data_IF_616934320570
#
_entry.id   IF_616934320570
#
_cell.length_a   1.000
_cell.length_b   1.000
_cell.length_c   1.000
_cell.angle_alpha   90.00
_cell.angle_beta   90.00
_cell.angle_gamma   90.00
#
_symmetry.space_group_name_H-M   'P 1'
#
loop_
_entity.id
_entity.type
_entity.pdbx_description
1 polymer ?
#
# COMPACT_ATOMS: atom_id res chain seq x y z
N UNK A 1 -26.48 52.13 -10.60
CA UNK A 1 -26.93 52.05 -9.70
C UNK A 1 -25.24 52.25 -8.82
N UNK A 2 -24.42 51.17 -8.48
CA UNK A 2 -23.22 51.32 -7.56
C UNK A 2 -22.40 52.53 -7.68
N UNK A 3 -22.20 53.24 -9.36
CA UNK A 3 -21.89 54.32 -9.65
C UNK A 3 -22.26 55.24 -9.50
N UNK A 4 -23.40 55.39 -9.37
CA UNK A 4 -24.29 56.55 -8.74
C UNK A 4 -24.77 56.90 -7.24
N UNK A 5 -24.31 55.29 -6.48
CA UNK A 5 -24.57 55.74 -5.07
C UNK A 5 -22.63 56.12 -4.55
N UNK A 6 -22.00 55.83 -5.69
CA UNK A 6 -20.03 56.83 -5.21
C UNK A 6 -19.92 58.27 -5.38
N UNK A 7 -21.41 58.85 -5.95
CA UNK A 7 -21.34 60.08 -6.63
C UNK A 7 -22.02 60.91 -5.50
N UNK A 8 -22.40 60.41 -4.09
CA UNK A 8 -23.95 61.13 -3.08
C UNK A 8 -22.55 61.73 -2.10
N UNK A 9 -22.73 63.25 -1.72
CA UNK A 9 -21.72 63.77 -0.63
C UNK A 9 -22.08 63.13 0.82
N UNK A 10 -21.22 63.37 1.21
CA UNK A 10 -20.90 62.54 2.83
C UNK A 10 -21.08 61.45 2.67
N UNK A 11 -20.52 59.98 2.25
CA UNK A 11 -20.01 58.97 2.25
C UNK A 11 -19.44 58.60 3.14
N UNK A 12 -19.35 57.73 4.47
CA UNK A 12 -18.25 57.54 5.06
C UNK A 12 -17.66 56.58 4.31
N UNK A 13 -15.67 56.85 4.53
CA UNK A 13 -14.95 56.27 3.94
C UNK A 13 -15.03 54.59 3.77
N UNK A 14 -15.27 54.20 4.83
CA UNK A 14 -15.45 52.55 5.04
C UNK A 14 -17.05 51.87 4.23
N UNK A 15 -18.14 52.96 3.91
CA UNK A 15 -18.78 52.46 2.94
C UNK A 15 -18.29 52.50 1.28
N UNK A 16 -17.96 53.49 1.10
CA UNK A 16 -17.14 53.94 -0.53
C UNK A 16 -16.21 52.40 -0.55
N UNK A 17 -15.55 52.05 0.48
CA UNK A 17 -14.53 51.15 0.00
C UNK A 17 -15.61 49.47 -0.02
N UNK A 18 -16.78 49.42 0.93
CA UNK A 18 -17.78 48.49 0.78
C UNK A 18 -18.11 48.60 -0.87
N UNK A 19 -18.56 49.65 -1.28
CA UNK A 19 -19.57 49.75 -2.48
C UNK A 19 -18.09 49.55 -4.06
N UNK A 20 -16.98 50.12 -3.65
CA UNK A 20 -15.97 49.62 -4.26
C UNK A 20 -15.23 48.11 -4.60
N UNK A 21 -15.41 47.45 -3.24
CA UNK A 21 -15.33 46.15 -3.08
C UNK A 21 -16.37 45.40 -3.96
N UNK A 22 -17.93 45.93 -4.05
CA UNK A 22 -18.74 45.23 -4.40
C UNK A 22 -18.67 45.32 -5.79
N UNK A 23 -18.07 46.50 -6.29
CA UNK A 23 -18.10 46.96 -8.11
C UNK A 23 -16.83 46.53 -8.89
N UNK A 24 -15.65 45.79 -7.87
CA UNK A 24 -14.57 44.85 -8.14
C UNK A 24 -14.87 43.51 -8.46
N UNK A 25 -15.52 43.22 -7.84
CA UNK A 25 -16.43 41.65 -7.86
C UNK A 25 -17.22 41.90 -9.11
N UNK A 26 -18.08 42.73 -9.36
CA UNK A 26 -18.42 42.36 -10.76
C UNK A 26 -17.95 42.79 -11.86
N UNK A 27 -17.06 44.04 -11.51
CA UNK A 27 -15.94 43.63 -12.87
C UNK A 27 -15.18 42.04 -13.28
N UNK A 28 -15.01 42.12 -11.99
CA UNK A 28 -13.91 40.59 -12.33
C UNK A 28 -14.85 39.32 -12.92
N UNK A 29 -16.31 39.27 -12.40
CA UNK A 29 -17.13 38.57 -13.18
C UNK A 29 -17.49 38.68 -14.57
N UNK A 30 -16.96 39.88 -14.98
CA UNK A 30 -17.41 40.47 -16.28
C UNK A 30 -15.77 40.17 -17.42
N UNK A 31 -15.15 40.04 -16.40
CA UNK A 31 -13.26 39.61 -17.36
C UNK A 31 -13.17 41.05 -17.28
N UNK A 32 -13.40 42.16 -16.47
CA UNK A 32 -12.96 43.57 -16.70
C UNK A 32 -11.60 43.73 -16.20
N UNK A 33 -10.90 44.22 -16.99
CA UNK A 33 -9.33 44.50 -16.38
C UNK A 33 -9.37 45.11 -14.55
N UNK A 34 -10.03 46.23 -15.22
CA UNK A 34 -10.34 47.00 -13.71
C UNK A 34 -10.98 46.58 -12.26
N UNK A 35 -10.90 45.02 -12.53
CA UNK A 35 -11.18 44.69 -11.05
C UNK A 35 -9.33 44.74 -10.64
N UNK A 36 -8.70 44.13 -10.88
CA UNK A 36 -7.54 43.51 -10.21
C UNK A 36 -6.87 45.34 -9.60
N UNK A 37 -6.93 46.34 -9.82
CA UNK A 37 -6.60 47.40 -9.39
C UNK A 37 -7.23 47.77 -8.36
N UNK A 38 -8.30 47.78 -8.70
CA UNK A 38 -9.72 48.21 -7.55
C UNK A 38 -9.09 47.03 -6.00
N UNK A 39 -9.31 45.77 -6.57
CA UNK A 39 -8.85 45.20 -5.20
C UNK A 39 -7.80 45.21 -4.49
N UNK A 40 -6.55 45.53 -5.59
CA UNK A 40 -5.15 46.07 -4.71
C UNK A 40 -5.06 47.59 -4.41
N UNK A 41 -5.85 48.18 -5.00
CA UNK A 41 -6.36 49.16 -3.96
C UNK A 41 -6.91 49.47 -2.11
N UNK A 42 -8.06 48.25 -2.50
CA UNK A 42 -8.69 48.03 -1.13
C UNK A 42 -7.90 47.35 -0.26
N UNK A 43 -6.58 46.50 -1.12
CA UNK A 43 -6.32 45.65 0.04
C UNK A 43 -5.35 46.59 0.70
N UNK A 44 -5.05 47.72 0.57
CA UNK A 44 -4.19 48.53 1.31
C UNK A 44 -4.82 49.44 2.82
N UNK A 45 -6.37 49.42 2.11
CA UNK A 45 -6.90 50.47 3.68
C UNK A 45 -6.66 49.40 4.81
N UNK A 46 -6.58 50.32 5.66
CA UNK A 46 -6.17 50.21 7.50
C UNK A 46 -7.87 49.14 8.08
N UNK A 47 -8.45 48.64 6.94
CA UNK A 47 -10.01 48.31 7.25
C UNK A 47 -9.47 46.56 7.16
N UNK A 48 -9.32 46.12 7.95
CA UNK A 48 -9.62 44.28 7.88
C UNK A 48 -10.50 43.49 7.12
N UNK A 49 -11.50 43.59 7.80
CA UNK A 49 -12.71 43.17 7.09
C UNK A 49 -13.02 43.51 5.44
N UNK A 50 -12.11 44.27 4.73
CA UNK A 50 -12.65 45.00 3.66
C UNK A 50 -11.62 44.81 2.66
N UNK A 51 -9.79 44.32 3.42
CA UNK A 51 -8.89 44.52 3.34
C UNK A 51 -8.36 42.82 2.21
N UNK A 52 -8.90 41.81 3.52
CA UNK A 52 -8.67 40.41 3.64
C UNK A 52 -9.00 40.19 2.68
N UNK A 53 -10.48 40.36 1.72
CA UNK A 53 -11.67 39.60 0.63
C UNK A 53 -10.55 40.20 -0.34
N UNK A 54 -10.61 41.49 -0.22
CA UNK A 54 -9.81 42.17 -1.40
C UNK A 54 -8.26 41.59 -2.35
N UNK A 55 -7.61 41.40 -0.83
CA UNK A 55 -5.75 40.59 -0.72
C UNK A 55 -6.22 39.17 -1.76
N UNK A 56 -6.99 38.60 -1.06
CA UNK A 56 -7.27 36.59 -1.90
C UNK A 56 -7.58 37.54 -3.38
N UNK A 57 -8.67 38.50 -3.55
CA UNK A 57 -9.03 38.29 -4.89
C UNK A 57 -8.10 38.95 -5.83
N UNK A 58 -7.11 39.52 -5.65
CA UNK A 58 -5.81 40.47 -5.93
C UNK A 58 -4.95 39.19 -6.40
N UNK A 59 -4.66 38.71 -5.12
CA UNK A 59 -3.92 37.02 -5.06
C UNK A 59 -3.79 36.53 -6.34
N UNK A 60 -5.36 35.62 -6.52
CA UNK A 60 -6.16 34.89 -7.59
C UNK A 60 -6.10 35.51 -9.03
N UNK A 61 -6.25 36.59 -9.32
CA UNK A 61 -6.39 37.84 -10.82
C UNK A 61 -4.78 37.29 -10.95
N UNK A 62 -3.97 37.90 -10.01
CA UNK A 62 -2.40 38.14 -10.27
C UNK A 62 -2.14 36.39 -10.57
N UNK A 63 -2.17 35.29 -10.20
CA UNK A 63 -2.06 34.04 -10.27
C UNK A 63 -2.79 33.44 -11.49
N UNK A 64 -3.99 33.95 -11.66
CA UNK A 64 -4.61 33.52 -13.05
C UNK A 64 -3.98 34.22 -14.36
N UNK A 65 -3.62 35.30 -14.13
CA UNK A 65 -2.85 36.61 -15.21
C UNK A 65 -1.43 35.97 -15.35
N UNK A 66 -0.62 34.89 -14.70
CA UNK A 66 0.77 34.48 -14.68
C UNK A 66 1.45 35.86 -14.45
N UNK A 67 1.05 36.99 -13.53
CA UNK A 67 2.10 37.91 -13.19
C UNK A 67 2.71 37.22 -11.79
N UNK A 68 2.39 36.67 -11.22
CA UNK A 68 3.04 36.31 -10.20
C UNK A 68 3.06 34.38 -9.76
N UNK A 69 4.31 34.03 -9.40
CA UNK A 69 4.40 32.76 -9.49
C UNK A 69 3.64 32.15 -8.62
N UNK A 70 3.33 30.92 -8.57
CA UNK A 70 2.53 29.49 -7.87
C UNK A 70 3.30 30.17 -6.14
N UNK A 71 4.57 30.17 -6.06
CA UNK A 71 5.66 30.08 -4.77
C UNK A 71 4.86 31.37 -4.08
N UNK A 72 4.89 32.66 -4.81
CA UNK A 72 4.43 33.70 -4.32
C UNK A 72 3.48 33.90 -3.76
N UNK A 73 2.15 33.06 -4.66
CA UNK A 73 0.60 33.42 -4.27
C UNK A 73 0.68 32.46 -3.27
N UNK A 74 1.12 31.33 -3.02
CA UNK A 74 0.95 30.61 -1.83
C UNK A 74 1.57 31.23 -0.78
N UNK A 75 2.91 32.12 -0.37
CA UNK A 75 3.36 32.72 0.18
C UNK A 75 1.77 34.27 0.73
N UNK A 76 1.58 34.33 0.31
CA UNK A 76 0.46 35.12 0.34
C UNK A 76 -0.92 34.90 0.82
N UNK A 77 -1.34 33.88 0.49
CA UNK A 77 -2.49 33.38 1.40
C UNK A 77 -2.14 32.43 2.21
N UNK A 78 -0.64 32.59 2.19
CA UNK A 78 -0.71 31.46 3.91
C UNK A 78 -0.22 33.22 4.57
N UNK A 79 0.29 34.13 4.62
CA UNK A 79 0.36 35.25 5.06
C UNK A 79 -1.06 35.70 5.43
N UNK A 80 -2.08 35.99 4.42
CA UNK A 80 -3.99 35.72 4.61
C UNK A 80 -4.41 35.25 5.04
N UNK A 81 -4.18 33.76 5.81
CA UNK A 81 -4.01 33.46 6.85
C UNK A 81 -4.36 33.76 8.25
N UNK A 82 -3.20 34.21 8.57
CA UNK A 82 -2.86 34.28 9.78
C UNK A 82 -3.35 35.90 10.10
N UNK A 83 -3.44 36.07 9.41
CA UNK A 83 -4.19 38.17 9.75
C UNK A 83 -6.01 37.63 9.54
N UNK A 84 -6.75 36.95 8.60
CA UNK A 84 -7.67 37.00 8.76
C UNK A 84 -8.28 35.52 9.17
N UNK A 85 -9.36 35.35 10.35
CA UNK A 85 -9.98 34.46 10.39
C UNK A 85 -11.46 34.54 10.90
N UNK A 86 -12.04 33.63 11.24
CA UNK A 86 -13.82 33.39 11.41
C UNK A 86 -14.33 33.64 10.46
N UNK A 87 -14.73 33.81 8.64
CA UNK A 87 -15.44 33.91 8.43
C UNK A 87 -15.03 32.88 6.79
N UNK A 88 -16.22 33.15 5.86
CA UNK A 88 -16.02 32.38 4.73
C UNK A 88 -14.83 33.19 3.39
N UNK A 89 -14.20 34.36 3.95
CA UNK A 89 -12.55 34.11 3.65
C UNK A 89 -11.94 33.88 3.98
N UNK A 90 -11.50 33.42 5.17
CA UNK A 90 -10.75 32.46 5.79
C UNK A 90 -10.69 31.24 4.63
N UNK A 91 -12.17 30.26 4.86
CA UNK A 91 -12.24 29.34 3.69
C UNK A 91 -11.91 29.01 2.65
N UNK A 92 -12.01 30.17 1.84
CA UNK A 92 -11.59 30.26 0.54
C UNK A 92 -10.25 30.84 0.65
N UNK A 93 -9.88 31.53 1.34
CA UNK A 93 -8.05 31.61 1.23
C UNK A 93 -6.80 30.26 1.40
N UNK A 94 -8.00 29.32 2.73
CA UNK A 94 -7.29 28.22 2.92
C UNK A 94 -7.62 27.14 1.51
N UNK A 95 -8.10 27.27 1.36
CA UNK A 95 -9.08 26.06 -0.07
C UNK A 95 -7.96 26.94 -1.45
N UNK A 96 -7.65 27.97 -1.27
CA UNK A 96 -6.96 28.21 -2.68
C UNK A 96 -5.23 27.92 -2.47
N UNK A 97 -5.08 27.74 -0.93
CA UNK A 97 -3.60 27.62 -0.63
C UNK A 97 -3.86 26.32 -1.02
N UNK A 98 -4.65 25.41 -0.22
CA UNK A 98 -4.50 23.67 -0.76
C UNK A 98 -4.23 23.55 -1.73
N UNK A 99 -5.55 24.02 -2.84
CA UNK A 99 -5.43 24.00 -4.03
C UNK A 99 -4.07 23.88 -5.13
N UNK A 100 -3.35 24.98 -4.84
CA UNK A 100 -2.05 25.70 -5.17
C UNK A 100 -1.15 24.18 -4.70
N UNK A 101 -1.04 23.85 -3.49
CA UNK A 101 -0.09 23.05 -3.03
C UNK A 101 -0.42 21.57 -3.92
N UNK A 102 -1.41 21.33 -4.34
CA UNK A 102 -2.09 19.97 -4.47
C UNK A 102 -1.40 20.00 -6.57
N UNK A 103 -1.52 21.22 -6.93
CA UNK A 103 -1.16 21.35 -7.97
C UNK A 103 0.39 21.62 -8.23
N UNK A 104 1.18 22.08 -7.10
CA UNK A 104 2.33 21.58 -7.09
C UNK A 104 3.15 20.33 -6.22
N UNK A 105 2.14 19.07 -6.54
CA UNK A 105 2.47 17.98 -5.70
C UNK A 105 2.70 17.81 -4.33
N UNK A 106 2.82 19.18 -3.42
CA UNK A 106 2.99 18.94 -2.19
C UNK A 106 1.57 18.79 -1.19
N UNK A 107 1.38 17.35 -1.64
CA UNK A 107 0.39 16.66 -1.13
C UNK A 107 -0.05 16.96 0.67
N UNK A 108 1.18 16.47 1.27
CA UNK A 108 1.37 16.87 3.13
C UNK A 108 0.50 18.16 3.15
N UNK A 109 1.42 19.04 2.63
CA UNK A 109 0.79 20.44 3.57
C UNK A 109 -0.12 20.72 2.76
N UNK A 110 -1.11 20.46 1.60
CA UNK A 110 -2.20 20.50 1.11
C UNK A 110 -3.17 20.15 2.15
N UNK A 111 -3.21 18.22 2.36
CA UNK A 111 -4.33 17.88 3.22
C UNK A 111 -4.00 18.86 4.88
N UNK A 112 -2.74 19.37 5.54
CA UNK A 112 -2.36 19.87 6.92
C UNK A 112 -3.46 21.07 6.78
N UNK A 113 -3.53 21.94 5.45
CA UNK A 113 -4.00 23.36 5.48
C UNK A 113 -5.59 22.89 5.27
N UNK A 114 -5.97 22.20 4.51
CA UNK A 114 -7.52 21.76 4.27
C UNK A 114 -8.44 21.29 5.57
N UNK A 115 -7.34 20.43 6.15
CA UNK A 115 -7.82 20.04 7.75
C UNK A 115 -8.02 20.51 8.49
N UNK A 116 -7.11 22.06 8.86
CA UNK A 116 -7.04 22.66 9.50
C UNK A 116 -8.09 23.56 9.91
N UNK A 117 -8.68 23.87 9.04
CA UNK A 117 -10.36 24.96 8.63
C UNK A 117 -11.69 23.65 8.86
N UNK A 118 -11.45 22.06 8.73
CA UNK A 118 -12.57 21.19 8.21
C UNK A 118 -14.02 21.17 8.94
N UNK A 119 -13.46 21.67 10.34
CA UNK A 119 -14.23 21.87 11.51
C UNK A 119 -14.76 23.35 12.00
N UNK A 120 -14.40 23.98 11.39
CA UNK A 120 -14.71 26.25 11.55
C UNK A 120 -15.92 25.99 10.30
N UNK A 121 -16.98 25.94 11.31
CA UNK A 121 -18.53 26.66 10.77
C UNK A 121 -18.86 26.07 9.36
N UNK A 122 -18.93 24.95 9.88
CA UNK A 122 -19.78 23.84 9.43
C UNK A 122 -20.86 24.17 8.41
N UNK A 123 -21.60 25.15 8.85
CA UNK A 123 -23.14 25.58 8.07
C UNK A 123 -22.66 26.33 6.88
N UNK A 124 -21.75 27.16 6.19
CA UNK A 124 -20.78 28.13 5.34
C UNK A 124 -20.73 26.95 3.90
N UNK A 125 -21.33 27.31 3.02
CA UNK A 125 -21.13 26.84 1.66
C UNK A 125 -19.72 26.67 1.53
N UNK A 126 -18.77 27.83 2.14
CA UNK A 126 -17.13 27.43 1.78
C UNK A 126 -16.45 26.14 2.87
N UNK A 127 -17.17 25.87 3.91
CA UNK A 127 -16.82 24.62 4.98
C UNK A 127 -17.40 23.84 4.46
N UNK A 128 -18.15 23.19 3.35
CA UNK A 128 -18.91 22.48 2.70
C UNK A 128 -17.80 21.73 1.42
N UNK A 129 -17.53 22.91 0.62
CA UNK A 129 -16.92 22.93 -0.79
C UNK A 129 -15.36 22.49 0.15
N UNK A 130 -14.78 22.97 1.60
CA UNK A 130 -13.36 22.85 1.43
C UNK A 130 -13.26 21.49 1.89
N UNK A 131 -14.09 21.09 2.82
CA UNK A 131 -14.26 19.21 3.35
C UNK A 131 -14.57 18.61 2.01
N UNK A 132 -15.25 18.77 0.74
CA UNK A 132 -15.44 17.61 -0.06
C UNK A 132 -13.68 17.96 -1.03
N UNK A 133 -13.34 19.13 -1.33
CA UNK A 133 -11.25 19.49 -1.83
C UNK A 133 -10.73 18.12 -0.97
N UNK A 134 -10.86 18.45 0.51
CA UNK A 134 -9.98 17.19 1.75
C UNK A 134 -10.46 16.03 1.14
N UNK A 135 -11.37 15.55 1.21
CA UNK A 135 -12.38 14.05 0.77
C UNK A 135 -11.24 13.88 -0.50
N UNK A 136 -11.78 14.60 -1.17
CA UNK A 136 -11.25 14.21 -2.81
C UNK A 136 -9.76 14.01 -3.10
N UNK A 137 -8.97 15.07 -2.97
CA UNK A 137 -7.70 14.34 -2.26
C UNK A 137 -6.88 13.49 -1.78
N UNK A 138 -7.92 13.16 -0.26
CA UNK A 138 -7.37 11.96 0.04
C UNK A 138 -7.70 10.86 -0.64
N UNK A 139 -8.65 10.52 -1.80
CA UNK A 139 -9.56 9.88 -2.20
C UNK A 139 -8.29 9.48 -3.50
N UNK A 140 -8.15 10.32 -4.34
CA UNK A 140 -7.10 10.71 -5.32
C UNK A 140 -5.95 10.10 -4.50
N UNK A 141 -5.48 10.03 -3.46
CA UNK A 141 -3.81 9.34 -2.66
C UNK A 141 -4.38 8.40 -2.32
N UNK A 142 -5.19 7.83 -2.11
CA UNK A 142 -5.15 6.09 -1.37
C UNK A 142 -5.69 5.33 -2.12
N UNK A 143 -7.12 5.85 -3.11
CA UNK A 143 -7.93 5.31 -3.91
C UNK A 143 -7.42 4.96 -4.98
N UNK A 144 -7.55 6.26 -5.89
CA UNK A 144 -6.57 6.36 -7.39
C UNK A 144 -5.17 6.47 -7.79
N UNK A 145 -4.48 6.14 -6.96
CA UNK A 145 -2.96 5.19 -7.03
C UNK A 145 -1.83 6.85 -7.06
N UNK A 146 -2.50 7.78 -6.82
CA UNK A 146 -1.52 9.13 -6.74
C UNK A 146 -0.35 8.81 -5.72
N UNK A 147 -0.72 8.03 -4.55
CA UNK A 147 0.46 8.01 -3.69
C UNK A 147 1.16 6.85 -4.04
N UNK A 148 1.56 6.04 -5.32
CA UNK A 148 2.12 5.15 -5.43
C UNK A 148 3.30 5.80 -6.10
N UNK A 149 3.73 7.20 -6.30
CA UNK A 149 4.56 7.86 -6.67
C UNK A 149 5.37 8.13 -5.24
N UNK A 150 4.50 8.26 -4.12
CA UNK A 150 5.14 8.30 -2.34
C UNK A 150 6.39 7.49 -2.03
N UNK A 151 7.23 7.75 -0.91
CA UNK A 151 7.96 6.80 -0.43
C UNK A 151 6.65 6.07 0.36
N UNK A 152 7.04 4.39 0.31
CA UNK A 152 5.86 3.91 0.58
C UNK A 152 5.77 4.14 2.38
N UNK A 153 6.81 4.10 3.38
CA UNK A 153 6.74 4.71 4.43
C UNK A 153 5.64 6.33 5.09
N UNK A 154 6.12 7.44 3.73
CA UNK A 154 5.65 8.42 3.31
C UNK A 154 4.30 8.49 3.38
N UNK A 155 3.82 7.60 2.29
CA UNK A 155 2.43 7.33 2.02
C UNK A 155 1.43 6.75 3.60
N UNK A 156 1.99 5.77 4.40
CA UNK A 156 1.32 5.27 5.28
C UNK A 156 1.43 6.61 6.37
N UNK A 157 2.61 7.13 6.62
CA UNK A 157 2.41 8.15 7.90
C UNK A 157 1.46 9.20 7.47
N UNK A 158 0.73 9.87 5.93
CA UNK A 158 0.12 10.88 5.25
C UNK A 158 -1.57 9.90 5.36
N UNK A 159 -1.69 8.41 5.79
CA UNK A 159 -2.54 7.96 5.63
C UNK A 159 -3.34 7.91 7.18
N UNK A 160 -2.13 8.01 8.20
CA UNK A 160 -2.52 7.87 8.90
C UNK A 160 -2.41 9.18 10.12
N UNK A 161 -1.59 10.20 9.67
CA UNK A 161 -2.39 11.28 10.09
C UNK A 161 -3.89 12.08 9.53
N UNK A 162 -4.09 11.55 8.45
CA UNK A 162 -5.67 11.79 7.95
C UNK A 162 -6.49 10.62 7.98
N UNK A 163 -6.47 9.48 8.78
CA UNK A 163 -7.15 8.10 9.07
C UNK A 163 -9.06 8.76 9.08
N UNK A 164 -8.82 9.64 9.53
CA UNK A 164 -10.65 10.26 9.99
C UNK A 164 -11.16 10.25 8.71
N UNK A 165 -10.24 10.67 7.70
CA UNK A 165 -11.27 10.99 6.05
C UNK A 165 -11.24 9.36 5.84
N UNK A 166 -11.35 8.57 6.32
CA UNK A 166 -11.21 7.01 5.14
C UNK A 166 -12.93 6.80 5.34
N UNK A 167 -13.34 6.90 3.96
CA UNK A 167 -15.02 6.49 3.66
C UNK A 167 -14.80 5.04 4.62
N UNK A 168 -16.46 5.17 5.04
CA UNK A 168 -16.73 4.09 5.83
C UNK A 168 -17.21 3.17 4.40
N UNK A 169 -17.01 1.77 4.53
CA UNK A 169 -17.30 1.11 3.56
C UNK A 169 -16.63 0.28 2.53
N UNK A 170 -16.54 0.32 1.35
CA UNK A 170 -15.99 -0.60 0.31
C UNK A 170 -14.36 -0.02 -0.35
N UNK A 171 -14.84 1.28 -0.09
CA UNK A 171 -13.66 2.57 -0.74
C UNK A 171 -12.47 2.74 0.53
N UNK A 172 -13.23 2.91 1.36
CA UNK A 172 -12.23 2.76 2.37
C UNK A 172 -11.52 1.72 2.85
N UNK A 173 -11.96 0.67 2.51
CA UNK A 173 -11.50 -0.37 3.06
C UNK A 173 -10.52 -0.83 1.63
N UNK A 174 -10.51 -0.50 0.32
CA UNK A 174 -9.87 -0.53 -0.85
C UNK A 174 -8.70 0.21 -0.60
N UNK A 175 -8.87 1.77 -0.14
CA UNK A 175 -7.56 1.93 0.41
C UNK A 175 -6.68 1.37 1.26
N UNK A 176 -6.97 0.82 2.40
CA UNK A 176 -6.30 0.14 3.27
C UNK A 176 -5.46 -1.11 2.20
N UNK A 177 -6.30 -1.60 1.91
CA UNK A 177 -5.41 -2.42 0.88
C UNK A 177 -4.66 -2.73 0.01
N UNK A 178 -4.73 -1.15 -0.72
CA UNK A 178 -3.84 -0.56 -1.70
C UNK A 178 -2.67 -0.20 -0.93
N UNK A 179 -2.78 0.42 0.31
CA UNK A 179 -1.68 0.90 1.17
C UNK A 179 -0.81 -0.57 1.73
N UNK A 180 -1.66 -1.48 2.37
CA UNK A 180 -1.18 -2.75 2.75
C UNK A 180 -0.33 -3.36 1.71
N UNK A 181 -1.30 -3.76 0.34
CA UNK A 181 0.14 -4.79 -0.30
C UNK A 181 1.21 -3.65 -0.68
N UNK A 182 1.58 -2.45 -0.86
CA UNK A 182 2.67 -1.38 -0.84
C UNK A 182 3.25 -1.71 0.25
N UNK A 183 3.20 -2.22 1.36
CA UNK A 183 3.95 -2.24 2.23
C UNK A 183 4.58 -3.67 2.43
N UNK A 184 3.71 -4.96 2.11
CA UNK A 184 4.36 -6.12 1.47
C UNK A 184 5.24 -5.75 0.34
N UNK A 185 5.52 -5.03 -0.40
CA UNK A 185 6.03 -4.96 -1.67
C UNK A 185 7.65 -4.75 -1.24
N UNK A 186 7.68 -3.41 -0.07
CA UNK A 186 8.90 -3.27 0.28
C UNK A 186 9.20 -3.68 1.84
N UNK A 187 8.81 -5.15 2.14
CA UNK A 187 9.34 -5.49 3.45
C UNK A 187 8.66 -5.07 4.54
N UNK A 188 7.76 -3.65 4.50
CA UNK A 188 6.85 -3.59 6.02
C UNK A 188 5.83 -4.09 6.36
N UNK A 189 5.97 -5.19 6.52
CA UNK A 189 5.16 -6.38 7.45
C UNK A 189 4.50 -6.60 8.05
N UNK A 190 4.98 -5.70 9.11
CA UNK A 190 4.31 -5.20 10.86
C UNK A 190 3.15 -4.27 10.35
N UNK A 191 3.77 -3.41 9.85
CA UNK A 191 3.00 -2.25 9.73
C UNK A 191 1.83 -2.74 8.78
N UNK A 192 2.08 -3.18 7.60
CA UNK A 192 0.46 -4.01 7.15
C UNK A 192 -0.37 -4.49 7.84
N UNK A 193 0.49 -5.24 8.26
CA UNK A 193 -0.42 -6.67 9.63
C UNK A 193 -0.88 -5.52 10.50
N UNK A 194 -0.94 -4.21 10.83
CA UNK A 194 -1.75 -3.66 11.91
C UNK A 194 -2.46 -2.69 11.31
N UNK A 195 -2.63 -2.79 9.84
CA UNK A 195 -3.71 -2.26 8.64
C UNK A 195 -4.57 -2.78 9.03
N UNK A 196 -4.45 -3.96 8.38
CA UNK A 196 -5.68 -5.40 7.79
C UNK A 196 -5.88 -5.80 9.40
N UNK A 197 -5.64 -5.71 10.44
CA UNK A 197 -5.76 -6.38 11.72
C UNK A 197 -6.70 -4.90 12.46
N UNK A 198 -6.96 -3.84 12.24
CA UNK A 198 -7.68 -2.98 12.33
C UNK A 198 -9.15 -3.17 11.68
N UNK A 199 -9.06 -3.63 10.41
CA UNK A 199 -10.07 -3.79 9.71
C UNK A 199 -10.88 -4.87 9.90
N UNK A 200 -9.89 -6.13 10.48
CA UNK A 200 -10.70 -7.27 10.87
C UNK A 200 -11.79 -6.94 12.22
N UNK A 201 -10.57 -6.22 12.95
CA UNK A 201 -11.54 -6.40 14.35
C UNK A 201 -12.48 -5.06 14.38
N UNK A 202 -12.84 -4.49 13.28
CA UNK A 202 -13.10 -2.95 14.03
C UNK A 202 -14.02 -3.02 12.75
N UNK A 203 -14.13 -3.38 11.36
CA UNK A 203 -14.95 -2.68 9.85
C UNK A 203 -15.93 -3.72 9.36
N UNK A 204 -15.14 -5.15 9.40
CA UNK A 204 -15.87 -6.05 8.67
C UNK A 204 -16.71 -7.29 9.12
N UNK A 205 -17.20 -8.05 8.58
CA UNK A 205 -17.85 -8.78 9.01
C UNK A 205 -18.26 -10.01 7.95
N UNK A 206 -18.64 -11.37 8.28
CA UNK A 206 -18.96 -12.64 6.85
C UNK A 206 -17.42 -12.82 6.87
N UNK A 207 -18.09 -12.95 4.96
CA UNK A 207 -17.00 -13.85 4.14
C UNK A 207 -16.18 -12.64 3.87
N UNK A 208 -15.63 -11.22 3.86
CA UNK A 208 -14.85 -10.13 3.94
C UNK A 208 -14.75 -9.94 4.96
N UNK A 209 -14.47 -10.52 5.90
CA UNK A 209 -13.81 -10.63 7.45
C UNK A 209 -13.05 -11.70 7.24
N UNK A 210 -13.44 -12.98 6.78
CA UNK A 210 -12.86 -13.75 6.77
C UNK A 210 -11.33 -13.94 5.76
N UNK A 211 -11.76 -12.97 4.17
CA UNK A 211 -11.05 -13.15 3.71
C UNK A 211 -9.54 -11.98 3.81
N UNK A 212 -9.97 -11.30 4.63
CA UNK A 212 -8.87 -10.11 4.70
C UNK A 212 -8.40 -10.54 5.86
N UNK A 213 -8.45 -11.28 6.80
CA UNK A 213 -8.08 -12.15 7.81
C UNK A 213 -7.20 -13.58 7.38
N UNK A 214 -7.49 -13.67 6.73
CA UNK A 214 -6.87 -14.75 5.17
C UNK A 214 -5.09 -14.30 4.75
N UNK A 215 -5.47 -12.86 4.39
CA UNK A 215 -4.12 -11.94 3.49
C UNK A 215 -3.82 -11.28 5.17
N UNK A 216 -3.84 -11.32 6.08
CA UNK A 216 -3.58 -10.81 7.50
C UNK A 216 -2.44 -12.42 8.27
N UNK A 217 -3.34 -13.41 8.02
CA UNK A 217 -3.05 -14.45 8.04
C UNK A 217 -1.25 -14.97 7.53
N UNK A 218 -1.49 -14.90 5.89
CA UNK A 218 -0.50 -14.82 4.91
C UNK A 218 0.78 -13.66 5.47
N UNK A 219 0.67 -12.28 5.73
CA UNK A 219 1.27 -11.50 6.21
C UNK A 219 2.04 -11.77 7.75
N UNK A 220 1.37 -12.66 8.53
CA UNK A 220 2.46 -12.96 9.58
C UNK A 220 3.20 -14.15 9.71
N UNK A 221 2.76 -15.30 8.47
CA UNK A 221 3.92 -16.10 8.02
C UNK A 221 5.03 -15.86 7.23
N UNK A 222 4.59 -15.06 6.36
CA UNK A 222 5.83 -14.03 5.69
C UNK A 222 6.73 -13.45 6.66
N UNK A 223 6.00 -12.62 7.91
CA UNK A 223 6.92 -12.37 8.78
C UNK A 223 7.44 -13.18 10.18
N UNK A 224 7.28 -14.36 9.45
CA UNK A 224 7.72 -15.53 10.63
C UNK A 224 6.63 -16.03 12.11
N UNK A 225 5.27 -14.83 12.39
CA UNK A 225 4.60 -15.18 13.38
C UNK A 225 3.54 -16.29 12.78
N UNK A 226 3.99 -17.51 13.25
CA UNK A 226 2.72 -18.62 13.00
C UNK A 226 2.00 -18.50 13.96
N UNK A 227 1.93 -18.33 15.19
CA UNK A 227 0.75 -18.17 16.40
C UNK A 227 -0.03 -17.63 15.86
N UNK A 228 0.65 -15.93 15.68
CA UNK A 228 -0.63 -14.98 15.15
C UNK A 228 -1.32 -15.32 14.20
N UNK A 229 -0.85 -16.01 13.03
CA UNK A 229 -1.68 -16.39 11.72
C UNK A 229 -2.64 -17.45 12.31
N UNK A 230 -2.19 -18.01 13.24
CA UNK A 230 -3.18 -19.32 13.40
C UNK A 230 -4.17 -18.68 14.27
N UNK A 231 -4.22 -17.90 14.71
CA UNK A 231 -5.21 -16.88 15.70
C UNK A 231 -6.04 -16.44 15.21
N UNK A 232 -5.27 -15.86 14.04
CA UNK A 232 -6.45 -14.79 13.21
C UNK A 232 -7.27 -15.49 12.42
N UNK A 233 -6.65 -17.38 11.86
CA UNK A 233 -7.37 -17.62 11.41
C UNK A 233 -8.76 -18.22 11.75
N UNK A 234 -8.18 -18.42 13.45
CA UNK A 234 -9.20 -19.15 14.62
C UNK A 234 -10.17 -18.26 14.74
N UNK A 235 -10.12 -17.26 15.03
CA UNK A 235 -11.08 -16.31 15.61
C UNK A 235 -12.13 -15.34 14.46
N UNK A 236 -11.62 -15.84 12.80
CA UNK A 236 -12.70 -15.66 12.23
C UNK A 236 -12.83 -16.53 11.65
N UNK A 237 -12.97 -18.18 12.48
CA UNK A 237 -14.31 -19.09 11.36
C UNK A 237 -15.19 -18.92 11.34
N UNK A 238 -16.15 -18.76 10.16
CA UNK A 238 -17.69 -18.92 10.02
C UNK A 238 -17.70 -20.41 9.09
N UNK A 239 -18.88 -20.47 9.03
CA UNK A 239 -19.43 -21.96 8.65
C UNK A 239 -20.21 -21.85 7.00
N UNK A 240 -20.21 -20.59 6.56
CA UNK A 240 -20.66 -20.73 5.14
C UNK A 240 -19.43 -19.30 4.29
N UNK A 241 -18.18 -20.33 4.23
CA UNK A 241 -17.32 -19.60 3.44
C UNK A 241 -17.40 -20.27 2.01
N UNK A 242 -16.81 -19.72 0.71
CA UNK A 242 -16.50 -20.18 -0.70
C UNK A 242 -15.54 -21.28 -0.29
N UNK A 243 -15.52 -22.33 -1.41
CA UNK A 243 -14.84 -23.63 -0.68
C UNK A 243 -13.41 -22.92 -1.39
N UNK A 244 -13.09 -21.95 -2.34
CA UNK A 244 -11.70 -21.63 -2.64
C UNK A 244 -10.97 -20.65 -1.15
N UNK A 245 -12.13 -19.62 -0.51
CA UNK A 245 -11.06 -19.25 0.37
C UNK A 245 -11.31 -20.54 1.84
N UNK A 246 -11.68 -21.30 1.54
CA UNK A 246 -11.99 -22.17 2.97
C UNK A 246 -10.64 -23.53 2.31
N UNK A 247 -10.19 -23.59 1.04
CA UNK A 247 -9.51 -24.33 0.89
C UNK A 247 -7.69 -23.63 1.01
N UNK A 248 -7.78 -22.37 1.04
CA UNK A 248 -6.63 -21.03 0.91
C UNK A 248 -6.35 -20.87 2.80
N UNK A 249 -7.54 -20.76 3.29
CA UNK A 249 -7.24 -21.02 4.92
C UNK A 249 -6.96 -21.91 5.49
N UNK A 250 -7.23 -23.32 5.11
CA UNK A 250 -6.36 -24.73 4.98
C UNK A 250 -4.56 -24.57 5.18
N UNK A 251 -4.81 -24.48 4.08
CA UNK A 251 -3.14 -24.05 3.56
C UNK A 251 -2.24 -23.27 4.59
N UNK A 252 -3.17 -22.09 4.90
CA UNK A 252 -2.66 -21.00 5.69
C UNK A 252 -1.87 -21.71 7.10
N UNK A 253 -3.41 -22.44 7.85
CA UNK A 253 -3.32 -23.33 8.57
C UNK A 253 -2.29 -24.15 8.90
N UNK A 254 -1.86 -25.27 7.72
CA UNK A 254 -1.33 -26.29 7.77
C UNK A 254 0.52 -25.65 7.61
N UNK A 255 0.69 -24.63 6.96
CA UNK A 255 1.70 -23.45 7.04
C UNK A 255 2.05 -23.19 8.67
N UNK A 256 1.06 -22.43 9.56
CA UNK A 256 1.13 -22.29 10.83
C UNK A 256 1.85 -23.27 11.67
N UNK A 257 0.37 -24.18 11.50
CA UNK A 257 0.86 -25.46 12.01
C UNK A 257 2.68 -26.36 12.01
N UNK A 258 3.00 -26.14 10.72
CA UNK A 258 3.99 -26.72 10.73
C UNK A 258 5.27 -25.55 10.96
N UNK A 259 5.00 -23.94 11.22
CA UNK A 259 5.85 -23.46 11.48
C UNK A 259 5.90 -23.50 13.41
N UNK A 260 5.03 -24.36 13.62
CA UNK A 260 4.59 -24.31 15.33
C UNK A 260 5.39 -25.60 15.86
N UNK A 261 6.09 -26.03 14.56
CA UNK A 261 6.79 -27.68 14.56
C UNK A 261 5.33 -29.08 14.74
N UNK A 262 4.13 -28.52 14.86
CA UNK A 262 3.54 -29.35 14.97
C UNK A 262 2.54 -30.63 13.19
N UNK A 263 3.52 -31.20 12.85
CA UNK A 263 3.71 -31.59 11.63
C UNK A 263 2.28 -32.46 11.16
N UNK A 264 2.05 -33.06 12.06
CA UNK A 264 1.00 -34.49 11.87
C UNK A 264 -0.35 -33.69 11.71
N UNK A 265 -0.42 -32.71 12.77
CA UNK A 265 -2.02 -32.11 12.60
C UNK A 265 -1.99 -31.29 11.66
N UNK A 266 -0.41 -30.30 11.01
CA UNK A 266 -0.74 -29.85 9.37
C UNK A 266 -0.87 -30.93 8.25
N UNK A 267 -0.33 -31.90 8.38
CA UNK A 267 -0.54 -32.66 7.34
C UNK A 267 -2.04 -33.13 7.69
N UNK A 268 -2.57 -33.20 8.39
CA UNK A 268 -3.90 -33.53 8.46
C UNK A 268 -4.83 -32.85 7.90
N UNK A 269 -4.66 -31.36 8.40
CA UNK A 269 -5.53 -30.20 7.83
C UNK A 269 -5.70 -30.21 6.28
N UNK A 270 -4.26 -30.49 5.44
CA UNK A 270 -4.28 -30.69 4.03
C UNK A 270 -4.77 -32.36 3.85
N UNK A 271 -4.86 -32.82 4.21
CA UNK A 271 -5.08 -34.09 3.69
C UNK A 271 -5.34 -34.93 2.58
N UNK A 272 -6.48 -33.92 1.88
CA UNK A 272 -7.94 -34.41 0.73
C UNK A 272 -6.71 -33.38 -0.33
N UNK A 273 -6.06 -32.18 -0.11
CA UNK A 273 -5.73 -30.93 -1.20
C UNK A 273 -4.88 -31.38 -1.54
N UNK A 274 -5.04 -31.48 -3.33
CA UNK A 274 -3.70 -32.29 -3.70
C UNK A 274 -3.26 -30.95 -4.84
N UNK A 275 -2.89 -29.54 -4.35
CA UNK A 275 -2.79 -28.51 -4.73
C UNK A 275 -1.32 -28.46 -4.63
N UNK A 276 -0.91 -27.73 -5.45
CA UNK A 276 0.83 -27.68 -5.49
C UNK A 276 1.64 -26.83 -3.94
N UNK A 277 0.49 -26.27 -3.80
CA UNK A 277 1.06 -25.50 -2.64
C UNK A 277 0.88 -25.88 -1.57
N UNK A 278 -0.06 -27.13 -1.03
CA UNK A 278 -0.15 -28.36 -0.22
C UNK A 278 1.21 -29.34 -0.50
N UNK A 279 1.42 -29.80 -1.74
CA UNK A 279 2.64 -30.56 -1.91
C UNK A 279 3.93 -29.82 -1.60
N UNK A 280 3.79 -28.70 -1.48
CA UNK A 280 5.23 -27.77 -1.03
C UNK A 280 5.24 -27.97 0.40
N UNK A 281 3.87 -27.65 1.06
CA UNK A 281 3.91 -28.34 2.44
C UNK A 281 4.32 -29.23 2.93
N UNK A 282 4.07 -30.26 2.51
CA UNK A 282 4.44 -31.88 2.66
C UNK A 282 5.74 -32.42 2.41
N UNK A 283 6.72 -31.46 1.29
CA UNK A 283 7.49 -31.71 1.37
C UNK A 283 8.33 -30.96 2.41
N UNK A 284 8.15 -29.76 2.53
CA UNK A 284 8.23 -28.88 3.74
C UNK A 284 9.13 -29.49 5.32
N UNK A 285 7.17 -29.94 5.58
CA UNK A 285 6.89 -31.21 6.89
C UNK A 285 8.29 -32.40 6.60
N UNK A 286 8.22 -33.14 5.58
CA UNK A 286 8.88 -34.41 5.41
C UNK A 286 10.72 -33.97 5.34
N UNK A 287 10.54 -32.78 4.95
CA UNK A 287 12.35 -32.46 5.55
C UNK A 287 12.77 -32.09 6.70
N UNK A 288 11.25 -31.20 7.63
CA UNK A 288 12.03 -30.96 8.49
C UNK A 288 11.83 -32.31 9.80
N UNK A 289 10.94 -33.41 9.44
CA UNK A 289 11.25 -34.66 10.05
C UNK A 289 12.45 -35.24 9.81
N UNK A 290 13.33 -34.72 9.18
CA UNK A 290 13.93 -35.70 8.29
C UNK A 290 13.99 -36.98 7.49
N UNK A 291 12.47 -37.19 7.09
CA UNK A 291 12.08 -38.35 6.67
C UNK A 291 12.59 -38.09 4.84
N UNK A 292 14.17 -38.23 4.94
CA UNK A 292 14.52 -37.88 3.75
C UNK A 292 14.36 -39.27 2.18
N UNK A 293 13.88 -40.07 2.36
CA UNK A 293 13.63 -41.02 1.00
C UNK A 293 12.54 -39.97 0.77
N UNK A 294 11.04 -39.53 1.58
CA UNK A 294 9.88 -38.96 1.29
C UNK A 294 10.14 -37.85 0.67
N UNK A 295 10.81 -36.57 1.34
CA UNK A 295 11.59 -35.10 1.06
C UNK A 295 12.20 -35.32 -0.16
N UNK A 296 12.82 -36.32 -0.75
CA UNK A 296 13.60 -36.45 -1.81
C UNK A 296 12.24 -36.65 -2.98
N UNK A 297 11.82 -37.58 -3.10
CA UNK A 297 10.30 -38.09 -3.81
C UNK A 297 9.44 -36.58 -3.74
N UNK A 298 9.37 -36.07 -2.95
CA UNK A 298 8.23 -35.02 -3.07
C UNK A 298 8.69 -33.96 -3.53
N UNK A 299 10.44 -33.32 -3.95
CA UNK A 299 11.04 -32.19 -4.05
C UNK A 299 10.73 -32.35 -5.69
N UNK A 300 11.55 -33.78 -5.88
CA UNK A 300 11.47 -34.73 -7.54
C UNK A 300 10.19 -34.45 -8.08
N UNK A 301 8.74 -34.57 -7.15
CA UNK A 301 7.60 -34.98 -8.08
C UNK A 301 7.47 -33.12 -8.19
N UNK A 302 7.28 -32.24 -7.54
CA UNK A 302 7.43 -31.00 -7.47
C UNK A 302 8.51 -30.13 -8.74
N UNK A 303 9.59 -30.73 -9.01
CA UNK A 303 9.67 -30.60 -10.54
C UNK A 303 8.88 -30.78 -11.63
N UNK A 304 8.66 -32.41 -11.57
CA UNK A 304 8.24 -32.56 -12.51
C UNK A 304 8.15 -32.55 -14.03
N UNK A 305 7.77 -32.23 -14.83
CA UNK A 305 8.49 -32.07 -16.52
C UNK A 305 9.53 -31.23 -16.84
N UNK A 306 9.98 -30.74 -15.76
CA UNK A 306 10.59 -29.29 -16.31
C UNK A 306 12.11 -29.29 -16.53
N UNK A 307 12.51 -30.24 -16.73
CA UNK A 307 13.50 -30.90 -16.98
C UNK A 307 13.61 -31.14 -18.91
N UNK A 308 12.49 -31.70 -19.48
CA UNK A 308 12.12 -31.12 -20.90
C UNK A 308 12.20 -29.78 -21.30
N UNK A 309 11.74 -28.63 -20.47
CA UNK A 309 11.87 -27.38 -20.92
C UNK A 309 13.10 -26.69 -20.88
N UNK A 310 14.18 -26.18 -22.36
CA UNK A 310 15.34 -25.57 -22.29
C UNK A 310 14.97 -24.44 -21.46
N UNK A 311 16.86 -24.22 -21.11
CA UNK A 311 16.60 -22.25 -20.42
C UNK A 311 17.19 -22.88 -18.59
N UNK A 312 17.52 -21.70 -18.11
CA UNK A 312 18.12 -21.52 -16.65
C UNK A 312 16.91 -21.84 -15.95
N UNK A 313 17.25 -22.67 -14.95
CA UNK A 313 16.50 -23.09 -13.98
C UNK A 313 15.95 -21.77 -13.39
N UNK A 314 14.89 -21.86 -12.90
CA UNK A 314 14.03 -20.68 -11.71
C UNK A 314 14.85 -21.10 -10.38
N UNK A 315 14.93 -19.85 -9.35
CA UNK A 315 15.81 -19.89 -8.33
C UNK A 315 14.64 -20.97 -7.07
N UNK A 316 13.31 -21.42 -7.48
CA UNK A 316 12.42 -21.81 -6.93
C UNK A 316 12.76 -23.57 -7.45
N UNK A 317 12.87 -23.70 -8.84
CA UNK A 317 13.06 -25.25 -9.22
C UNK A 317 14.53 -25.60 -8.54
N UNK A 318 15.88 -24.63 -8.87
CA UNK A 318 17.40 -24.81 -8.30
C UNK A 318 17.07 -25.78 -6.86
N UNK A 319 16.35 -24.88 -5.85
CA UNK A 319 16.45 -25.01 -4.94
C UNK A 319 15.68 -26.17 -4.35
N UNK A 320 14.17 -26.62 -5.35
CA UNK A 320 14.08 -28.08 -5.38
C UNK A 320 14.59 -29.65 -5.84
N UNK A 321 15.57 -29.18 -6.88
CA UNK A 321 16.63 -30.09 -6.82
C UNK A 321 17.46 -29.94 -5.97
N UNK A 322 18.16 -29.02 -5.56
CA UNK A 322 19.11 -29.41 -4.88
C UNK A 322 18.61 -30.12 -3.37
N UNK A 323 17.57 -29.71 -2.91
CA UNK A 323 16.88 -30.47 -1.98
C UNK A 323 16.52 -31.91 -2.05
N UNK A 324 15.72 -31.96 -3.21
CA UNK A 324 15.51 -33.54 -3.61
C UNK A 324 17.15 -34.40 -4.36
N UNK A 325 17.90 -34.08 -4.64
CA UNK A 325 19.44 -34.40 -4.68
C UNK A 325 20.03 -34.92 -3.08
N UNK A 326 19.98 -33.76 -2.41
CA UNK A 326 20.64 -33.74 -0.73
C UNK A 326 19.69 -34.90 0.18
N UNK A 327 18.35 -35.31 -0.09
CA UNK A 327 17.75 -35.65 0.45
C UNK A 327 17.61 -37.36 0.15
N UNK A 328 17.69 -37.47 -1.63
CA UNK A 328 18.47 -38.80 -2.01
C UNK A 328 19.99 -39.56 -1.50
N UNK A 329 20.76 -38.42 -1.31
CA UNK A 329 22.11 -38.54 -0.97
C UNK A 329 21.90 -38.97 0.91
N UNK A 330 21.57 -38.57 1.68
CA UNK A 330 21.19 -38.84 2.82
C UNK A 330 20.30 -40.10 3.03
N UNK A 331 19.48 -40.49 1.75
CA UNK A 331 18.89 -41.94 1.71
C UNK A 331 19.57 -42.76 1.28
N UNK A 332 20.55 -42.92 0.92
CA UNK A 332 21.87 -43.75 0.34
C UNK A 332 20.81 -44.20 -0.98
N UNK A 333 19.91 -43.35 -1.51
CA UNK A 333 19.17 -43.73 -3.22
C UNK A 333 20.40 -42.98 -4.06
N UNK A 334 21.34 -44.29 -4.49
CA UNK A 334 22.11 -43.81 -5.42
C UNK A 334 21.27 -44.05 -7.19
N UNK A 335 20.05 -44.90 -7.02
CA UNK A 335 19.34 -45.15 -8.32
C UNK A 335 18.98 -43.88 -8.67
N UNK A 336 17.66 -42.89 -7.78
CA UNK A 336 17.25 -41.69 -8.09
C UNK A 336 17.79 -40.46 -8.26
N UNK A 337 19.00 -40.71 -7.06
CA UNK A 337 20.26 -39.60 -7.70
C UNK A 337 21.12 -39.59 -9.12
N UNK A 338 20.85 -40.95 -9.67
CA UNK A 338 21.29 -41.52 -11.13
C UNK A 338 20.08 -40.89 -12.08
N UNK A 339 18.38 -40.95 -11.73
CA UNK A 339 17.86 -40.11 -12.54
C UNK A 339 17.94 -39.01 -12.62
N UNK A 340 18.03 -37.97 -11.14
CA UNK A 340 18.35 -36.92 -11.61
C UNK A 340 19.54 -36.21 -12.28
N UNK A 341 20.95 -36.77 -11.72
CA UNK A 341 21.56 -36.24 -13.28
C UNK A 341 21.64 -36.65 -14.29
N UNK A 342 20.46 -37.83 -14.63
CA UNK A 342 20.28 -37.67 -16.13
C UNK A 342 19.61 -36.70 -16.27
N UNK A 343 18.43 -36.55 -15.83
CA UNK A 343 17.25 -35.15 -15.92
C UNK A 343 17.84 -34.02 -15.86
N UNK A 344 19.04 -33.60 -15.11
CA UNK A 344 19.26 -32.20 -14.45
C UNK A 344 20.35 -31.60 -14.65
N UNK A 345 21.16 -32.76 -15.19
CA UNK A 345 22.45 -32.33 -15.33
C UNK A 345 23.33 -31.17 -16.12
N UNK A 346 22.73 -31.52 -17.36
CA UNK A 346 22.28 -30.15 -18.24
C UNK A 346 22.40 -29.17 -17.66
N UNK A 347 21.18 -28.51 -16.93
CA UNK A 347 20.94 -27.60 -15.77
C UNK A 347 22.12 -26.48 -15.15
N UNK A 348 23.32 -27.47 -14.46
CA UNK A 348 24.15 -26.96 -13.53
C UNK A 348 24.85 -25.69 -13.74
N UNK A 349 25.19 -26.21 -15.07
CA UNK A 349 26.24 -24.80 -15.17
C UNK A 349 25.94 -23.35 -15.40
N UNK A 350 24.01 -23.67 -15.79
CA UNK A 350 23.88 -22.28 -15.84
C UNK A 350 23.05 -22.03 -14.36
N UNK A 351 23.12 -21.86 -13.50
CA UNK A 351 22.44 -22.38 -12.21
C UNK A 351 23.05 -21.23 -11.64
N UNK A 352 22.41 -20.71 -10.37
CA UNK A 352 22.78 -19.49 -9.68
C UNK A 352 24.30 -20.20 -8.46
N UNK A 353 23.97 -21.25 -8.20
CA UNK A 353 24.92 -22.07 -7.37
C UNK A 353 25.13 -23.48 -8.09
N UNK A 354 25.99 -23.52 -9.02
CA UNK A 354 26.45 -24.58 -10.05
C UNK A 354 27.43 -25.85 -9.08
N UNK A 355 28.20 -25.42 -8.19
CA UNK A 355 29.05 -26.04 -7.15
C UNK A 355 28.27 -26.84 -6.31
N UNK A 356 27.10 -26.42 -5.60
CA UNK A 356 26.13 -26.76 -4.73
C UNK A 356 25.54 -28.08 -5.27
N UNK A 357 25.00 -27.47 -6.50
CA UNK A 357 24.30 -28.60 -7.08
C UNK A 357 25.18 -29.70 -7.58
N UNK A 358 26.67 -29.39 -8.33
CA UNK A 358 27.25 -30.84 -8.08
C UNK A 358 27.92 -31.33 -7.32
N UNK A 359 27.98 -31.21 -6.01
CA UNK A 359 28.19 -31.67 -4.73
C UNK A 359 26.68 -32.88 -4.52
N UNK A 360 25.78 -31.95 -4.47
CA UNK A 360 24.22 -32.56 -4.25
C UNK A 360 23.66 -33.74 -5.50
N UNK A 361 24.03 -33.35 -6.61
CA UNK A 361 24.21 -34.58 -7.71
C UNK A 361 24.76 -36.09 -7.63
N UNK A 362 26.26 -35.73 -7.38
CA UNK A 362 27.09 -36.37 -7.38
C UNK A 362 27.06 -37.53 -6.43
N UNK A 363 26.58 -37.52 -5.34
CA UNK A 363 26.25 -38.23 -4.09
C UNK A 363 27.77 -38.06 -3.68
N UNK A 364 28.08 -37.63 -2.10
CA UNK A 364 29.16 -37.62 -1.37
C UNK A 364 28.61 -38.09 0.16
N UNK A 365 29.78 -38.98 0.87
CA UNK A 365 30.04 -39.40 1.95
C UNK A 365 29.75 -38.49 3.05
N UNK A 366 28.38 -38.71 3.61
CA UNK A 366 28.16 -37.78 4.58
C UNK A 366 29.30 -37.47 5.67
N UNK A 367 30.68 -38.15 5.47
CA UNK A 367 31.38 -37.36 5.88
C UNK A 367 32.19 -36.65 5.43
N UNK A 368 32.32 -36.41 4.35
CA UNK A 368 32.98 -35.34 3.60
C UNK A 368 32.45 -33.72 3.22
N UNK A 369 31.04 -34.48 3.75
CA UNK A 369 30.49 -32.44 3.73
C UNK A 369 30.83 -32.12 4.91
N UNK A 370 31.83 -30.82 4.63
CA UNK A 370 32.01 -30.11 6.35
C UNK A 370 30.60 -29.70 6.57
N UNK A 371 30.44 -30.08 8.27
CA UNK A 371 29.54 -29.13 8.46
C UNK A 371 29.19 -28.17 8.52
N UNK A 372 30.42 -26.91 8.33
CA UNK A 372 30.06 -25.65 7.48
C UNK A 372 30.06 -25.36 5.93
N UNK A 373 29.42 -26.51 5.02
CA UNK A 373 29.31 -26.52 3.67
C UNK A 373 27.49 -26.73 4.11
N UNK A 374 27.49 -27.77 4.88
CA UNK A 374 25.83 -28.53 5.17
C UNK A 374 25.19 -27.10 5.89
N UNK A 375 25.21 -26.68 6.53
CA UNK A 375 25.26 -25.09 7.11
C UNK A 375 25.29 -24.21 6.35
N UNK A 376 25.73 -23.77 5.02
CA UNK A 376 25.56 -23.03 4.49
C UNK A 376 24.57 -23.34 3.42
N UNK A 377 24.28 -25.26 2.94
CA UNK A 377 23.33 -25.58 2.18
C UNK A 377 22.22 -25.44 3.05
N UNK A 378 22.09 -25.09 4.37
CA UNK A 378 20.04 -24.80 5.08
C UNK A 378 19.47 -24.09 4.35
N UNK A 379 18.96 -25.04 3.56
CA UNK A 379 17.97 -24.81 2.25
C UNK A 379 16.59 -23.74 3.07
N UNK A 380 16.39 -24.58 4.31
CA UNK A 380 14.94 -23.90 4.83
C UNK A 380 14.79 -22.39 4.59
N UNK A 381 15.97 -21.30 4.53
CA UNK A 381 15.74 -19.76 4.53
C UNK A 381 15.85 -19.58 3.04
N UNK A 382 16.08 -20.78 2.44
CA UNK A 382 16.01 -20.45 0.62
C UNK A 382 14.85 -20.62 0.53
N UNK A 383 13.82 -21.56 0.90
CA UNK A 383 12.71 -22.01 0.62
C UNK A 383 11.78 -21.23 1.02
N UNK A 384 12.00 -20.88 2.31
CA UNK A 384 11.14 -19.87 3.08
C UNK A 384 10.94 -18.73 2.48
N UNK A 385 12.49 -17.96 1.36
CA UNK A 385 12.60 -16.82 1.16
C UNK A 385 11.36 -16.76 -0.37
N UNK A 386 12.36 -17.82 -0.68
CA UNK A 386 11.55 -18.18 -2.43
C UNK A 386 9.97 -18.17 -2.25
N UNK A 387 8.92 -18.69 -1.00
CA UNK A 387 7.70 -18.77 -0.59
C UNK A 387 7.58 -17.53 -0.50
N UNK A 388 8.36 -16.24 0.51
CA UNK A 388 7.64 -15.25 0.51
C UNK A 388 7.66 -14.26 -0.61
N UNK A 389 8.92 -14.57 -1.78
CA UNK A 389 8.75 -13.85 -3.02
C UNK A 389 7.19 -14.13 -3.64
N UNK A 390 6.99 -15.70 -4.02
CA UNK A 390 5.70 -16.07 -4.63
C UNK A 390 4.49 -15.33 -4.54
N UNK A 391 4.54 -15.16 -2.63
CA UNK A 391 3.43 -14.69 -1.98
C UNK A 391 2.98 -13.14 -2.20
N UNK A 392 4.48 -12.37 -2.01
CA UNK A 392 4.63 -10.79 -2.45
C UNK A 392 3.81 -10.76 -4.05
N UNK A 393 4.36 -11.47 -4.69
CA UNK A 393 3.60 -11.73 -6.30
C UNK A 393 2.23 -11.94 -6.38
N UNK A 394 1.92 -12.79 -5.38
CA UNK A 394 0.16 -12.97 -5.63
C UNK A 394 -0.66 -11.48 -4.76
N UNK A 395 0.12 -11.00 -3.91
CA UNK A 395 -0.43 -9.70 -3.66
C UNK A 395 -0.14 -8.57 -5.00
N UNK A 396 0.69 -8.52 -5.39
CA UNK A 396 0.76 -7.71 -6.75
C UNK A 396 -0.09 -8.45 -7.45
N UNK A 397 -0.54 -9.36 -7.95
CA UNK A 397 -1.31 -9.94 -9.19
C UNK A 397 -2.93 -9.39 -8.50
N UNK A 398 -3.37 -9.71 -7.42
CA UNK A 398 -4.43 -9.32 -6.71
C UNK A 398 -5.09 -7.69 -7.15
N UNK A 399 -3.94 -6.92 -7.18
CA UNK A 399 -3.90 -5.46 -7.56
C UNK A 399 -4.17 -5.47 -9.02
N UNK A 400 -3.75 -5.99 -10.03
CA UNK A 400 -4.20 -5.78 -11.61
C UNK A 400 -5.45 -6.21 -12.09
N UNK A 401 -5.76 -7.66 -11.66
CA UNK A 401 -6.94 -7.95 -11.79
C UNK A 401 -8.06 -7.23 -11.63
N UNK A 402 -8.58 -6.14 -11.13
CA UNK A 402 -9.34 -5.24 -10.74
C UNK A 402 -8.93 -3.25 -11.09
N UNK A 403 -7.54 -2.83 -11.92
CA UNK A 403 -7.63 -2.11 -12.90
C UNK A 403 -8.09 -2.35 -14.44
N UNK A 404 -8.09 -3.33 -14.52
CA UNK A 404 -8.55 -4.21 -15.78
C UNK A 404 -10.10 -4.38 -15.45
#
# INVERSE_FOLDING_TARGET
LINQALKLPNIPVEDQLELRLTLAKAFEAKNDSRALPMYQAIARSGIDRLAAPATLRAIQLRLAKNQISADIAAKGLDALRFRWRGDGVELDTIRALGQLQIKQGRYREALEVLHSASNVQSDLPQAVALRSDLNGVFRTLFLDGLADGMQPIQAVGLFYDFQSLTPIGADGDQMVRNLVRRLVDVDLLDEAAKLLKYQVDNRLNGVPKAQVATDLAWIYLMDRQPESALDTINATRTTILPPALNAERRLATARALMGLGRYDAALEVIESDKSRDAEDVRAEIAWKQHTWPQAGVLYERALADRWKTPGILSPADESKLLRSAVAFSLADDDAALGRLRQRYGGFVDGARNPDGLRVALAGADPAALSSSDFSKVTADNEAFNGWVAKMKERFRAQASKKSA
#
